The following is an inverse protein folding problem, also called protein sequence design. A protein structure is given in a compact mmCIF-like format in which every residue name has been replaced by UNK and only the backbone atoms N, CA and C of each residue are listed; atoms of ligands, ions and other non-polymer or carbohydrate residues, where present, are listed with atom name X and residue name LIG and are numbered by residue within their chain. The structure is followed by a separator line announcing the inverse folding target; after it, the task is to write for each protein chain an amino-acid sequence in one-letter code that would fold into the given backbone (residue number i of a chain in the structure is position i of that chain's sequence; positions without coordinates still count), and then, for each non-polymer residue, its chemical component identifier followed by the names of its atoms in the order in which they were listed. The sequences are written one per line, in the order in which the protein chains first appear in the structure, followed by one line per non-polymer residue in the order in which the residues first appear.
data_IF_229026917219
#
_entry.id   IF_229026917219
#
_cell.length_a   1.000
_cell.length_b   1.000
_cell.length_c   1.000
_cell.angle_alpha   90.00
_cell.angle_beta   90.00
_cell.angle_gamma   90.00
#
_symmetry.space_group_name_H-M   'P 1'
#
loop_
_entity.id
_entity.type
_entity.pdbx_description
1 polymer ?
#
# COMPACT_ATOMS: atom_id res chain seq x y z
N UNK A 1 28.61 7.85 -13.47
CA UNK A 1 27.67 7.01 -12.73
C UNK A 1 27.76 5.09 -12.78
N UNK A 2 28.41 4.66 -12.45
CA UNK A 2 27.94 3.48 -12.86
C UNK A 2 26.66 2.43 -13.47
N UNK A 3 26.76 1.93 -14.87
CA UNK A 3 25.63 1.28 -15.83
C UNK A 3 25.24 0.47 -15.05
N UNK A 4 25.29 -0.50 -13.73
CA UNK A 4 25.12 -1.39 -12.24
C UNK A 4 23.82 -0.72 -11.75
N UNK A 5 24.29 1.07 -10.87
CA UNK A 5 23.62 1.61 -10.46
C UNK A 5 21.96 2.19 -11.14
N UNK A 6 22.45 2.64 -12.39
CA UNK A 6 21.30 3.02 -13.18
C UNK A 6 20.31 2.04 -13.40
N UNK A 7 20.66 0.66 -13.47
CA UNK A 7 19.99 -0.25 -13.83
C UNK A 7 18.65 -0.79 -12.07
N UNK A 8 19.55 -1.03 -11.40
CA UNK A 8 19.01 -0.81 -9.84
C UNK A 8 18.16 0.26 -9.50
N UNK A 9 18.40 1.37 -9.96
CA UNK A 9 17.53 3.18 -10.02
C UNK A 9 16.29 2.66 -10.79
N UNK A 10 15.93 2.09 -12.08
CA UNK A 10 15.31 2.02 -12.91
C UNK A 10 14.68 0.98 -12.09
N UNK A 11 14.85 -0.18 -12.17
CA UNK A 11 14.11 -1.31 -11.16
C UNK A 11 13.55 -0.70 -9.90
N UNK A 12 13.94 0.05 -9.45
CA UNK A 12 13.78 0.68 -8.11
C UNK A 12 12.39 1.51 -8.32
N UNK A 13 12.46 2.23 -9.29
CA UNK A 13 11.45 3.35 -9.76
C UNK A 13 9.89 2.33 -9.91
N UNK A 14 10.25 0.88 -10.63
CA UNK A 14 8.95 0.58 -11.43
C UNK A 14 8.60 -0.31 -9.77
N UNK A 15 9.64 -0.54 -9.21
CA UNK A 15 9.15 -1.43 -7.62
C UNK A 15 7.97 -0.94 -7.11
N UNK A 16 8.91 0.61 -6.94
CA UNK A 16 7.90 1.78 -6.08
C UNK A 16 6.58 2.24 -6.89
N UNK A 17 6.17 1.90 -7.84
CA UNK A 17 4.79 2.34 -8.40
C UNK A 17 4.18 0.73 -8.47
N UNK A 18 4.87 -0.79 -8.41
CA UNK A 18 4.31 -2.00 -8.00
C UNK A 18 3.61 -1.32 -7.20
N UNK A 19 4.52 -1.43 -5.47
CA UNK A 19 4.04 -1.22 -4.31
C UNK A 19 2.85 -0.64 -4.07
N UNK A 20 3.08 0.93 -5.02
CA UNK A 20 1.99 2.18 -4.37
C UNK A 20 0.48 1.06 -4.88
N UNK A 21 0.34 0.89 -6.38
CA UNK A 21 -0.88 0.01 -6.66
C UNK A 21 -1.32 -1.23 -6.05
N UNK A 22 0.08 -1.98 -5.61
CA UNK A 22 -0.85 -3.13 -4.56
C UNK A 22 -1.38 -2.79 -3.42
N UNK A 23 -0.87 -1.31 -3.01
CA UNK A 23 -1.33 -1.09 -1.27
C UNK A 23 -2.66 -0.79 -1.78
N UNK A 24 -3.07 0.05 -2.77
CA UNK A 24 -4.10 1.04 -2.97
C UNK A 24 -5.10 -0.93 -3.08
N UNK A 25 -4.21 -1.49 -4.23
CA UNK A 25 -5.90 -2.55 -4.35
C UNK A 25 -6.24 -3.63 -3.08
N UNK A 26 -5.02 -3.63 -1.45
CA UNK A 26 -4.99 -4.00 -1.15
C UNK A 26 -6.25 -3.14 0.15
N UNK A 27 -5.68 -2.12 0.12
CA UNK A 27 -6.79 -1.15 1.29
C UNK A 27 -8.06 -1.22 0.54
N UNK A 28 -8.89 -0.96 -0.64
CA UNK A 28 -9.94 -1.57 -1.30
C UNK A 28 -10.63 -2.94 -0.42
N UNK A 29 -9.67 -3.52 -0.85
CA UNK A 29 -10.00 -5.00 -0.40
C UNK A 29 -10.09 -5.30 1.36
N UNK A 30 -9.49 -4.74 2.19
CA UNK A 30 -9.81 -4.88 3.64
C UNK A 30 -10.85 -3.64 3.77
N UNK A 31 -11.01 -2.79 3.12
CA UNK A 31 -12.27 -2.16 3.71
C UNK A 31 -13.70 -2.42 3.43
N UNK A 32 -13.32 -3.37 1.99
CA UNK A 32 -14.42 -4.28 1.78
C UNK A 32 -15.22 -5.42 3.29
N UNK A 33 -13.72 -5.98 3.59
CA UNK A 33 -13.97 -6.79 4.26
C UNK A 33 -14.02 -6.43 5.95
N UNK A 34 -13.55 -5.38 6.16
CA UNK A 34 -14.40 -4.53 6.98
C UNK A 34 -15.16 -4.15 7.31
N UNK A 35 -16.02 -3.70 6.35
CA UNK A 35 -17.69 -3.33 6.51
C UNK A 35 -18.35 -4.89 6.05
N UNK A 36 -17.91 -5.81 5.25
CA UNK A 36 -18.57 -7.75 5.87
C UNK A 36 -18.44 -7.59 7.41
N UNK A 37 -17.24 -7.65 8.18
CA UNK A 37 -17.44 -7.66 9.44
C UNK A 37 -18.23 -7.25 10.11
N UNK A 38 -18.12 -6.10 9.80
CA UNK A 38 -19.71 -5.02 10.42
C UNK A 38 -20.70 -5.77 10.52
N UNK A 39 -21.13 -6.14 9.55
CA UNK A 39 -22.50 -6.88 9.01
C UNK A 39 -22.37 -8.30 9.51
N UNK A 40 -21.06 -8.66 9.96
CA UNK A 40 -21.39 -9.72 10.88
C UNK A 40 -21.21 -9.91 12.25
N UNK A 41 -21.56 -8.46 12.61
CA UNK A 41 -21.20 -8.27 14.00
C UNK A 41 -20.30 -8.58 14.60
N UNK A 42 -19.10 -8.34 13.89
CA UNK A 42 -17.36 -8.41 14.33
C UNK A 42 -17.15 -7.14 14.97
N UNK A 43 -17.62 -6.26 15.34
CA UNK A 43 -17.34 -4.53 15.42
C UNK A 43 -16.22 -4.81 15.59
N UNK A 44 -14.63 -5.39 16.81
CA UNK A 44 -13.62 -5.56 17.00
C UNK A 44 -12.79 -5.42 15.45
N UNK A 45 -12.98 -7.00 15.03
CA UNK A 45 -12.45 -7.36 13.69
C UNK A 45 -12.38 -6.66 12.80
N UNK A 46 -13.22 -5.91 12.60
CA UNK A 46 -14.02 -4.65 11.39
C UNK A 46 -12.69 -3.48 11.88
N UNK A 47 -12.43 -2.89 12.86
CA UNK A 47 -11.48 -2.34 13.57
C UNK A 47 -10.39 -2.19 13.03
N UNK A 48 -9.71 -3.43 13.42
CA UNK A 48 -8.53 -3.58 13.08
C UNK A 48 -8.30 -3.94 11.88
N UNK A 49 -9.07 -3.99 10.87
CA UNK A 49 -9.01 -4.21 9.46
C UNK A 49 -9.17 -2.84 8.95
N UNK A 50 -9.74 -1.97 9.25
CA UNK A 50 -9.89 -0.73 9.18
C UNK A 50 -8.52 -0.11 9.23
N UNK A 51 -8.07 0.22 10.47
CA UNK A 51 -6.79 0.25 10.93
C UNK A 51 -5.93 0.18 9.94
N UNK A 52 -5.88 -1.72 9.21
CA UNK A 52 -4.50 -1.99 8.34
C UNK A 52 -4.90 -1.39 6.86
N UNK A 53 -6.07 -0.82 6.87
CA UNK A 53 -6.33 -0.13 5.39
C UNK A 53 -5.87 1.08 5.66
N UNK A 54 -6.32 2.00 6.51
CA UNK A 54 -4.70 3.23 6.62
C UNK A 54 -4.04 2.98 6.93
N UNK A 55 -3.00 2.30 7.30
CA UNK A 55 -1.39 2.21 7.62
C UNK A 55 -0.94 1.83 5.93
N UNK A 56 -2.08 0.97 5.01
CA UNK A 56 -1.53 0.33 3.92
C UNK A 56 -1.55 2.36 2.93
N UNK A 57 -2.93 2.72 2.81
CA UNK A 57 -2.78 3.99 2.24
C UNK A 57 -2.01 5.44 2.96
N UNK A 58 -1.29 4.97 4.00
CA UNK A 58 -0.60 5.94 4.67
C UNK A 58 1.24 5.46 4.02
N UNK A 59 1.25 3.94 4.19
CA UNK A 59 2.46 3.67 3.02
C UNK A 59 2.20 3.96 1.49
N UNK A 60 1.09 3.53 1.55
CA UNK A 60 1.39 4.12 -0.13
C UNK A 60 1.48 5.51 -0.61
N UNK A 61 1.74 6.82 0.55
CA UNK A 61 1.73 8.26 0.50
C UNK A 61 3.35 7.91 0.66
N UNK A 62 4.23 6.90 1.51
CA UNK A 62 5.08 7.27 1.81
C UNK A 62 6.41 6.97 0.47
N UNK A 63 5.70 6.00 -0.26
CA UNK A 63 6.09 4.77 -0.67
C UNK A 63 5.83 6.22 -2.62
N UNK A 64 5.14 6.98 -2.30
CA UNK A 64 5.13 8.09 -3.83
C UNK A 64 5.82 9.06 -3.14
N UNK A 65 6.02 9.35 -2.18
CA UNK A 65 7.26 10.73 -1.51
C UNK A 65 8.61 9.78 -2.19
N UNK A 66 9.01 8.66 -1.82
CA UNK A 66 9.88 8.21 -2.08
C UNK A 66 10.18 8.31 -3.62
N UNK A 67 9.79 7.60 -4.59
CA UNK A 67 9.47 7.07 -6.04
C UNK A 67 10.03 9.05 -6.55
N UNK A 68 9.45 10.37 -5.83
CA UNK A 68 9.92 11.30 -6.32
C UNK A 68 11.05 11.95 -6.23
N UNK A 69 11.68 11.45 -5.37
CA UNK A 69 13.42 11.52 -5.01
C UNK A 69 14.06 11.12 -5.51
N UNK A 70 13.47 10.04 -7.07
CA UNK A 70 14.48 8.83 -7.58
C UNK A 70 14.51 9.22 -9.01
#
# INVERSE_FOLDING_TARGET
MDCENEKEIETLRVLLAHWIEHNRSHEENFRSWAEKSRRLGKMEASEMIEKAADALKTAGEFLFEAKKLI
#
